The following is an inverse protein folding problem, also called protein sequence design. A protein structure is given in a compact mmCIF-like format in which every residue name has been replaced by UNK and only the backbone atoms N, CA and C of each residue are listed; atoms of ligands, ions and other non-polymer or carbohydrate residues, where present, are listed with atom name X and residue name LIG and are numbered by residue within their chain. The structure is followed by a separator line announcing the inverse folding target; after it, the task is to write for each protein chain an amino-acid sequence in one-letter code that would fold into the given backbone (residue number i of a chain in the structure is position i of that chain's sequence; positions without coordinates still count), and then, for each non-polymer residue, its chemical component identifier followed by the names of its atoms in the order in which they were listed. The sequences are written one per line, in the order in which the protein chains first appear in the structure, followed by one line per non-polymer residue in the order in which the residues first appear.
data_IF_413748102260
#
_entry.id   IF_413748102260
#
_cell.length_a   1.000
_cell.length_b   1.000
_cell.length_c   1.000
_cell.angle_alpha   90.00
_cell.angle_beta   90.00
_cell.angle_gamma   90.00
#
_symmetry.space_group_name_H-M   'P 1'
#
loop_
_entity.id
_entity.type
_entity.pdbx_description
1 polymer ?
#
# COMPACT_ATOMS: atom_id res chain seq x y z
N UNK A 1 25.92 94.72 45.73
CA UNK A 1 26.10 94.46 45.08
C UNK A 1 26.55 92.94 45.38
N UNK A 2 25.95 92.01 45.67
CA UNK A 2 26.92 90.58 45.65
C UNK A 2 26.41 89.21 44.40
N UNK A 3 27.82 88.69 44.08
CA UNK A 3 27.56 88.09 42.80
C UNK A 3 26.85 86.66 43.01
N UNK A 4 25.83 86.67 41.72
CA UNK A 4 25.60 85.07 41.75
C UNK A 4 26.36 84.26 41.07
N UNK A 5 26.31 82.84 41.79
CA UNK A 5 26.38 81.86 41.77
C UNK A 5 25.09 80.53 41.34
N UNK A 6 24.51 80.22 40.35
CA UNK A 6 23.67 79.60 40.27
C UNK A 6 23.08 78.33 40.81
N UNK A 7 22.24 77.67 41.53
CA UNK A 7 22.31 76.74 41.88
C UNK A 7 21.94 75.41 41.15
N UNK A 8 22.41 74.32 40.72
CA UNK A 8 21.54 73.70 39.55
C UNK A 8 20.31 73.07 40.30
N UNK A 9 18.86 73.18 39.42
CA UNK A 9 18.09 72.58 39.23
C UNK A 9 18.08 71.22 39.07
N UNK A 10 18.07 70.12 39.77
CA UNK A 10 18.17 68.66 39.71
C UNK A 10 16.09 68.76 39.61
N UNK A 11 16.06 68.64 38.30
CA UNK A 11 14.82 67.81 37.62
C UNK A 11 14.94 66.50 37.71
N UNK A 12 14.32 66.01 38.18
CA UNK A 12 13.86 64.13 38.36
C UNK A 12 13.91 64.08 37.19
N UNK A 13 14.17 63.44 36.43
CA UNK A 13 13.65 63.53 34.43
C UNK A 13 12.90 61.75 35.20
N UNK A 14 11.66 62.08 35.12
CA UNK A 14 10.90 60.67 35.16
C UNK A 14 11.54 59.89 33.98
N UNK A 15 11.72 59.03 34.52
CA UNK A 15 12.64 57.69 33.46
C UNK A 15 11.59 57.21 32.70
N UNK A 16 12.05 56.92 31.50
CA UNK A 16 11.08 56.11 30.08
C UNK A 16 10.88 55.05 30.90
N UNK A 17 10.75 54.53 31.76
CA UNK A 17 10.75 52.67 32.28
C UNK A 17 9.08 53.05 32.30
N UNK A 18 7.61 53.59 32.14
CA UNK A 18 7.11 53.36 32.22
C UNK A 18 5.80 53.12 30.79
N UNK A 19 6.31 53.42 29.71
CA UNK A 19 5.82 53.37 28.82
C UNK A 19 6.32 52.22 27.83
N UNK A 20 7.56 51.74 28.19
CA UNK A 20 7.99 50.40 28.04
C UNK A 20 7.16 49.25 28.48
N UNK A 21 6.77 49.32 29.68
CA UNK A 21 5.98 48.49 30.84
C UNK A 21 4.40 48.80 30.12
N UNK A 22 3.59 49.14 29.67
CA UNK A 22 2.88 49.44 29.41
C UNK A 22 2.62 48.86 27.56
N UNK A 23 3.53 49.27 27.02
CA UNK A 23 3.17 48.53 25.65
C UNK A 23 3.72 46.89 26.15
N UNK A 24 4.46 46.55 26.94
CA UNK A 24 4.70 45.23 27.14
C UNK A 24 3.68 44.40 27.78
N UNK A 25 2.52 45.28 28.57
CA UNK A 25 1.02 44.75 29.71
C UNK A 25 -0.11 44.49 28.32
N UNK A 26 -0.09 45.60 27.74
CA UNK A 26 -0.78 45.24 25.98
C UNK A 26 -0.62 44.21 25.45
N UNK A 27 0.32 44.40 25.10
CA UNK A 27 0.95 42.82 23.97
C UNK A 27 0.92 41.54 24.49
N UNK A 28 1.29 41.63 25.57
CA UNK A 28 0.91 40.02 26.38
C UNK A 28 -0.44 40.31 26.69
N UNK A 29 -1.64 40.91 26.95
CA UNK A 29 -2.69 40.72 26.95
C UNK A 29 -3.01 40.37 25.45
N UNK A 30 -2.96 41.14 24.56
CA UNK A 30 -3.45 40.81 23.55
C UNK A 30 -2.76 39.62 23.00
N UNK A 31 -1.64 39.37 22.97
CA UNK A 31 -1.05 37.82 22.68
C UNK A 31 -1.62 36.95 23.65
N UNK A 32 -2.78 36.81 24.82
CA UNK A 32 -2.84 35.85 25.47
C UNK A 32 -4.17 35.37 24.84
N UNK A 33 -4.92 36.58 24.71
CA UNK A 33 -5.96 36.42 24.23
C UNK A 33 -6.01 35.65 22.53
N UNK A 34 -4.99 35.87 22.25
CA UNK A 34 -4.57 35.10 20.62
C UNK A 34 -4.39 34.27 20.60
N UNK A 35 -3.74 33.47 22.07
CA UNK A 35 -3.67 32.54 21.70
C UNK A 35 -4.74 31.45 22.66
N UNK A 36 -5.40 32.08 23.14
CA UNK A 36 -6.75 31.40 23.87
C UNK A 36 -7.97 31.68 22.64
N UNK A 37 -7.88 32.13 21.58
CA UNK A 37 -9.17 32.09 20.60
C UNK A 37 -8.60 31.06 19.87
N UNK A 38 -7.06 31.07 19.51
CA UNK A 38 -6.34 30.02 18.73
C UNK A 38 -6.53 28.82 19.54
N UNK A 39 -6.43 28.35 20.54
CA UNK A 39 -6.76 27.30 21.45
C UNK A 39 -7.91 27.06 21.32
N UNK A 40 -9.08 27.83 21.78
CA UNK A 40 -10.68 27.67 21.45
C UNK A 40 -10.99 27.20 20.05
N UNK A 41 -10.47 28.19 19.05
CA UNK A 41 -10.61 27.34 17.85
C UNK A 41 -10.14 25.70 17.45
N UNK A 42 -9.15 25.66 17.85
CA UNK A 42 -8.65 24.22 17.79
C UNK A 42 -9.34 22.90 18.74
N UNK A 43 -9.92 23.32 19.68
CA UNK A 43 -10.70 22.71 20.91
C UNK A 43 -12.06 22.27 20.67
N UNK A 44 -12.78 23.81 19.56
CA UNK A 44 -13.76 23.81 19.18
C UNK A 44 -14.04 22.61 17.66
N UNK A 45 -13.01 22.74 16.90
CA UNK A 45 -12.89 22.39 15.77
C UNK A 45 -12.90 20.35 16.49
N UNK A 46 -12.14 20.38 17.28
CA UNK A 46 -11.69 18.66 17.87
C UNK A 46 -12.87 18.40 18.32
N UNK A 47 -13.64 19.10 18.95
CA UNK A 47 -14.94 18.50 19.69
C UNK A 47 -16.41 18.48 18.82
N UNK A 48 -16.16 19.93 17.95
CA UNK A 48 -17.34 20.07 16.99
C UNK A 48 -17.21 18.92 15.73
N UNK A 49 -16.08 18.36 15.75
CA UNK A 49 -16.01 17.03 14.69
C UNK A 49 -16.89 16.04 14.96
N UNK A 50 -17.86 15.78 15.84
CA UNK A 50 -18.76 14.61 16.63
C UNK A 50 -19.18 14.43 15.71
N UNK A 51 -19.27 12.70 16.10
CA UNK A 51 -19.97 11.40 15.54
C UNK A 51 -20.99 11.65 14.15
N UNK A 52 -20.28 10.60 13.02
CA UNK A 52 -21.37 10.30 12.32
C UNK A 52 -21.41 8.98 12.22
N UNK A 53 -23.21 8.97 11.88
CA UNK A 53 -23.84 7.82 11.90
C UNK A 53 -23.48 7.17 10.52
N UNK A 54 -23.17 6.22 10.62
CA UNK A 54 -22.53 5.33 9.31
C UNK A 54 -23.69 4.87 9.10
N UNK A 55 -24.61 5.18 8.44
CA UNK A 55 -25.49 3.94 7.68
C UNK A 55 -25.62 2.30 7.39
N UNK A 56 -24.37 1.97 7.80
CA UNK A 56 -23.79 0.22 7.57
C UNK A 56 -25.04 -0.76 7.50
N UNK A 57 -26.24 -0.35 7.92
CA UNK A 57 -27.39 -1.22 8.41
C UNK A 57 -27.86 -1.35 6.42
N UNK A 58 -27.70 -0.11 6.48
CA UNK A 58 -28.35 -0.48 4.87
C UNK A 58 -27.67 -0.75 3.86
N UNK A 59 -26.48 -0.78 4.13
CA UNK A 59 -25.53 -0.93 3.03
C UNK A 59 -25.36 -2.59 3.33
N UNK A 60 -25.56 -2.90 4.39
CA UNK A 60 -25.61 -4.99 4.64
C UNK A 60 -26.70 -5.06 4.20
N UNK A 61 -28.37 -4.69 4.36
CA UNK A 61 -29.67 -4.79 3.49
C UNK A 61 -28.85 -4.97 2.06
N UNK A 62 -28.56 -4.10 1.49
CA UNK A 62 -28.15 -4.05 0.13
C UNK A 62 -27.26 -5.00 -0.66
N UNK A 63 -26.17 -5.68 0.30
CA UNK A 63 -25.25 -6.08 0.21
C UNK A 63 -25.98 -7.48 0.15
N UNK A 64 -26.80 -7.88 1.11
CA UNK A 64 -27.56 -9.48 1.51
C UNK A 64 -28.26 -9.75 0.20
N UNK A 65 -29.20 -8.64 -0.25
CA UNK A 65 -29.96 -8.74 -1.44
C UNK A 65 -29.28 -9.36 -2.57
N UNK A 66 -27.99 -8.43 -2.76
CA UNK A 66 -26.89 -8.44 -3.85
C UNK A 66 -26.47 -9.99 -3.85
N UNK A 67 -25.73 -10.50 -2.34
CA UNK A 67 -25.41 -11.60 -2.55
C UNK A 67 -26.04 -12.67 -2.65
N UNK A 68 -27.40 -13.00 -2.42
CA UNK A 68 -28.51 -14.08 -2.62
C UNK A 68 -28.67 -14.63 -3.30
N UNK A 69 -27.99 -13.94 -4.68
CA UNK A 69 -28.89 -13.87 -6.41
C UNK A 69 -28.17 -14.94 -6.53
N UNK A 70 -26.71 -15.66 -6.14
CA UNK A 70 -26.27 -16.39 -7.21
C UNK A 70 -25.69 -17.72 -6.33
N UNK A 71 -27.41 -18.69 -6.87
CA UNK A 71 -27.11 -19.87 -6.23
C UNK A 71 -26.19 -20.98 -7.22
N UNK A 72 -26.04 -21.46 -6.91
CA UNK A 72 -24.92 -22.61 -7.45
C UNK A 72 -23.48 -22.19 -7.10
N UNK A 73 -22.54 -21.38 -6.35
CA UNK A 73 -21.15 -21.04 -5.91
C UNK A 73 -20.98 -22.36 -4.95
N UNK A 74 -20.59 -23.18 -4.53
CA UNK A 74 -19.60 -23.76 -3.60
C UNK A 74 -19.50 -23.28 -3.03
N UNK A 75 -20.16 -23.71 -1.22
CA UNK A 75 -19.38 -23.14 -0.31
C UNK A 75 -18.17 -23.38 -0.04
N UNK A 76 -17.47 -22.18 -0.67
CA UNK A 76 -15.90 -22.15 -0.36
C UNK A 76 -15.70 -21.56 1.34
N UNK A 77 -15.31 -22.27 1.99
CA UNK A 77 -14.60 -21.49 3.45
C UNK A 77 -13.18 -21.04 3.14
N UNK A 78 -13.38 -19.84 3.06
CA UNK A 78 -11.95 -19.55 3.44
C UNK A 78 -11.70 -17.66 3.69
N UNK A 79 -11.65 -18.06 4.88
CA UNK A 79 -11.55 -16.48 5.80
C UNK A 79 -10.40 -15.54 5.37
N UNK A 80 -10.28 -15.45 3.82
CA UNK A 80 -9.05 -14.83 3.45
C UNK A 80 -9.71 -13.87 1.45
N UNK A 81 -9.66 -12.44 2.27
CA UNK A 81 -9.86 -11.36 1.11
C UNK A 81 -9.46 -11.98 -0.31
N UNK A 82 -9.87 -12.78 -1.66
CA UNK A 82 -8.84 -12.81 -2.67
C UNK A 82 -8.54 -11.15 -3.18
N UNK A 83 -7.33 -11.45 -3.56
CA UNK A 83 -6.28 -10.25 -4.24
C UNK A 83 -7.38 -10.23 -5.43
N UNK A 84 -7.02 -8.75 -5.49
CA UNK A 84 -7.69 -8.00 -6.90
C UNK A 84 -6.63 -7.54 -7.92
N UNK A 85 -5.51 -7.78 -7.68
CA UNK A 85 -4.09 -7.58 -8.58
C UNK A 85 -2.93 -9.06 -8.34
N UNK A 86 -2.42 -8.46 -9.69
CA UNK A 86 -1.78 -10.15 -9.72
C UNK A 86 -0.54 -9.40 -10.14
N UNK A 87 0.65 -9.81 -10.25
CA UNK A 87 1.77 -9.68 -10.32
C UNK A 87 2.46 -11.28 -11.11
N UNK A 88 3.16 -11.23 -12.03
CA UNK A 88 4.14 -12.04 -12.77
C UNK A 88 5.11 -11.74 -13.37
N UNK A 89 6.49 -12.16 -12.44
CA UNK A 89 7.76 -12.30 -12.88
C UNK A 89 7.98 -13.31 -13.89
N UNK A 90 8.72 -13.47 -14.92
CA UNK A 90 9.10 -14.67 -15.46
C UNK A 90 10.42 -13.53 -16.06
N UNK A 91 11.10 -15.25 -15.30
CA UNK A 91 12.80 -15.00 -16.03
C UNK A 91 13.04 -16.09 -16.89
N UNK A 92 13.35 -15.82 -17.85
CA UNK A 92 14.11 -16.53 -18.77
C UNK A 92 15.81 -16.56 -19.30
N UNK A 93 16.09 -17.80 -19.34
CA UNK A 93 17.55 -18.12 -19.90
C UNK A 93 18.33 -18.05 -20.99
N UNK A 94 17.16 -18.08 -21.95
CA UNK A 94 17.14 -17.84 -23.08
C UNK A 94 16.57 -16.77 -24.19
N UNK A 95 17.58 -15.72 -25.00
CA UNK A 95 16.64 -14.76 -25.72
C UNK A 95 15.44 -15.88 -26.96
N UNK A 96 15.67 -16.65 -27.10
CA UNK A 96 15.05 -17.74 -27.96
C UNK A 96 13.64 -17.33 -27.20
N UNK A 97 13.56 -17.57 -26.10
CA UNK A 97 12.23 -18.16 -25.56
C UNK A 97 11.23 -16.53 -25.24
N UNK A 98 12.07 -15.68 -25.22
CA UNK A 98 11.43 -13.94 -25.09
C UNK A 98 10.29 -13.90 -26.27
N UNK A 99 9.83 -13.77 -27.05
CA UNK A 99 9.14 -13.67 -28.52
C UNK A 99 7.69 -14.81 -27.98
N UNK A 100 8.06 -15.87 -27.33
CA UNK A 100 6.57 -17.20 -26.68
C UNK A 100 6.29 -16.24 -25.49
N UNK A 101 6.89 -16.24 -24.94
CA UNK A 101 7.09 -15.83 -23.64
C UNK A 101 5.91 -14.36 -23.65
N UNK A 102 6.18 -13.56 -24.46
CA UNK A 102 5.22 -12.19 -24.47
C UNK A 102 4.27 -12.35 -24.98
N UNK A 103 4.56 -13.08 -26.12
CA UNK A 103 2.85 -14.12 -26.84
C UNK A 103 1.93 -14.09 -25.49
N UNK A 104 2.37 -15.41 -24.92
CA UNK A 104 1.85 -15.88 -23.95
C UNK A 104 1.48 -14.85 -23.01
N UNK A 105 1.80 -13.96 -22.27
CA UNK A 105 1.64 -12.89 -21.49
C UNK A 105 0.75 -11.43 -21.90
N UNK A 106 0.74 -11.20 -23.46
CA UNK A 106 -0.24 -10.87 -24.20
C UNK A 106 -1.31 -10.73 -23.60
N UNK A 107 -1.23 -12.41 -24.48
CA UNK A 107 -2.65 -13.19 -24.24
C UNK A 107 -3.70 -13.68 -23.00
N UNK A 108 -2.80 -13.50 -21.99
CA UNK A 108 -3.23 -14.18 -20.77
C UNK A 108 -4.04 -12.44 -20.01
N UNK A 109 -3.34 -11.44 -20.71
CA UNK A 109 -3.22 -9.88 -20.32
C UNK A 109 -4.56 -9.64 -20.69
N UNK A 110 -5.07 -9.94 -22.15
CA UNK A 110 -5.97 -9.84 -23.26
C UNK A 110 -7.37 -10.60 -22.93
N UNK A 111 -7.13 -11.74 -21.79
CA UNK A 111 -7.84 -12.66 -21.27
C UNK A 111 -8.86 -12.35 -20.14
N UNK A 112 -8.01 -11.54 -19.18
CA UNK A 112 -8.23 -11.16 -17.93
C UNK A 112 -8.48 -9.64 -18.01
N UNK A 113 -8.11 -8.84 -19.10
CA UNK A 113 -9.02 -7.90 -19.39
C UNK A 113 -10.30 -8.13 -19.30
N UNK A 114 -11.05 -6.88 -18.34
CA UNK A 114 -12.39 -7.10 -19.08
C UNK A 114 -12.72 -6.35 -20.23
N UNK A 115 -13.08 -6.35 -21.43
CA UNK A 115 -13.39 -6.23 -23.01
C UNK A 115 -13.49 -4.68 -22.92
N UNK A 116 -12.92 -3.75 -22.20
CA UNK A 116 -13.20 -2.27 -22.52
C UNK A 116 -11.67 -1.88 -23.13
N UNK A 117 -12.00 -2.64 -24.55
CA UNK A 117 -11.37 -2.59 -25.55
C UNK A 117 -11.43 -0.92 -25.59
N UNK A 118 -10.72 0.27 -26.01
CA UNK A 118 -10.42 1.45 -26.49
C UNK A 118 -11.40 2.65 -25.43
N UNK A 119 -10.55 3.31 -24.34
CA UNK A 119 -10.83 4.17 -23.80
C UNK A 119 -9.58 4.82 -22.58
N UNK A 120 -9.46 5.74 -22.57
CA UNK A 120 -8.37 6.61 -21.52
C UNK A 120 -8.75 5.81 -20.08
N UNK A 121 -7.56 5.93 -19.47
CA UNK A 121 -8.08 5.90 -17.85
C UNK A 121 -8.97 5.60 -17.29
N UNK A 122 -9.64 4.52 -17.63
CA UNK A 122 -10.37 4.34 -17.00
C UNK A 122 -10.27 3.93 -14.85
N UNK A 123 -11.02 4.85 -14.59
CA UNK A 123 -10.39 5.49 -13.21
C UNK A 123 -11.99 4.63 -12.92
N UNK A 124 -12.22 3.77 -12.21
CA UNK A 124 -11.78 3.12 -11.40
C UNK A 124 -10.58 1.47 -12.10
N UNK A 125 -9.50 1.75 -11.51
CA UNK A 125 -9.09 0.18 -12.84
C UNK A 125 -9.36 -0.86 -12.70
N UNK A 126 -9.18 -1.83 -13.89
CA UNK A 126 -10.31 -3.35 -13.82
C UNK A 126 -9.53 -4.26 -12.42
N UNK A 127 -10.38 -4.59 -11.83
CA UNK A 127 -10.06 -5.59 -10.63
C UNK A 127 -9.36 -6.98 -10.63
N UNK A 128 -8.77 -7.35 -11.95
CA UNK A 128 -8.64 -8.68 -12.64
C UNK A 128 -7.19 -8.48 -13.39
N UNK A 129 -6.81 -7.23 -13.11
CA UNK A 129 -5.45 -7.29 -14.15
C UNK A 129 -4.26 -7.83 -13.33
N UNK A 130 -3.57 -8.52 -14.82
CA UNK A 130 -2.44 -9.04 -14.68
C UNK A 130 -1.24 -8.37 -14.97
N UNK A 131 -0.16 -7.50 -13.90
CA UNK A 131 1.01 -7.18 -14.08
C UNK A 131 1.94 -8.16 -14.64
N UNK A 132 3.05 -7.58 -15.83
CA UNK A 132 4.07 -8.63 -16.20
C UNK A 132 5.54 -8.14 -16.43
N UNK A 133 6.47 -8.84 -15.45
CA UNK A 133 7.68 -8.49 -16.12
C UNK A 133 8.56 -9.54 -16.93
N UNK A 134 9.35 -9.18 -17.71
CA UNK A 134 10.29 -10.44 -18.41
C UNK A 134 11.25 -10.27 -17.78
N UNK A 135 12.76 -10.88 -17.60
CA UNK A 135 14.15 -10.58 -17.22
C UNK A 135 14.93 -11.82 -17.79
N UNK A 136 15.71 -11.47 -18.72
CA UNK A 136 16.82 -12.42 -19.74
C UNK A 136 17.95 -12.59 -18.31
N UNK A 137 18.02 -13.68 -17.68
CA UNK A 137 19.32 -14.03 -16.85
C UNK A 137 19.93 -15.31 -17.59
N UNK A 138 21.23 -14.98 -18.37
CA UNK A 138 21.90 -16.50 -19.14
C UNK A 138 22.76 -17.01 -18.00
N UNK A 139 23.19 -16.04 -17.71
CA UNK A 139 24.82 -16.53 -16.99
C UNK A 139 25.04 -17.25 -15.72
N UNK A 140 23.70 -17.02 -14.97
CA UNK A 140 23.85 -17.73 -13.79
C UNK A 140 23.15 -18.94 -13.85
N UNK A 141 22.10 -19.40 -15.30
CA UNK A 141 22.11 -20.87 -15.46
C UNK A 141 22.85 -21.53 -15.67
N UNK A 142 24.15 -20.33 -16.85
CA UNK A 142 24.89 -21.50 -17.11
C UNK A 142 26.15 -22.33 -16.24
N UNK A 143 26.39 -22.00 -15.14
CA UNK A 143 27.24 -22.40 -14.23
C UNK A 143 26.35 -23.39 -13.63
N UNK A 144 25.04 -23.50 -13.64
CA UNK A 144 24.24 -24.58 -13.16
C UNK A 144 24.31 -25.87 -13.55
N UNK A 145 23.86 -25.23 -15.55
CA UNK A 145 24.01 -26.23 -16.42
C UNK A 145 25.00 -27.02 -16.32
N UNK A 146 26.35 -25.98 -16.86
CA UNK A 146 27.66 -26.60 -16.95
C UNK A 146 28.25 -27.69 -15.98
N UNK A 147 27.62 -27.41 -14.97
CA UNK A 147 27.82 -28.80 -13.69
C UNK A 147 26.95 -29.83 -13.74
N UNK A 148 25.57 -29.64 -14.17
CA UNK A 148 24.92 -30.74 -14.63
C UNK A 148 25.29 -31.99 -15.40
N UNK A 149 26.36 -31.14 -16.60
CA UNK A 149 26.20 -31.54 -18.04
C UNK A 149 27.86 -32.08 -17.37
N UNK A 150 28.52 -31.70 -16.78
CA UNK A 150 30.04 -32.27 -16.26
C UNK A 150 29.82 -33.79 -15.67
N UNK A 151 28.41 -33.57 -14.62
CA UNK A 151 28.67 -34.55 -14.00
C UNK A 151 27.51 -35.95 -15.01
N UNK A 152 27.04 -35.61 -15.74
CA UNK A 152 26.27 -36.64 -17.15
C UNK A 152 27.59 -37.18 -17.86
N UNK A 153 28.84 -36.38 -18.44
CA UNK A 153 29.54 -36.60 -19.50
C UNK A 153 30.36 -37.95 -18.09
N UNK A 154 30.83 -37.80 -17.15
CA UNK A 154 31.18 -38.65 -16.24
C UNK A 154 30.97 -39.94 -15.65
N UNK A 155 29.82 -40.40 -16.86
CA UNK A 155 28.72 -41.60 -16.79
C UNK A 155 27.84 -41.95 -15.09
N UNK A 156 27.98 -40.35 -14.61
CA UNK A 156 27.33 -40.68 -13.34
C UNK A 156 26.21 -39.39 -13.65
N UNK A 157 24.87 -39.89 -13.92
CA UNK A 157 23.91 -39.40 -14.25
C UNK A 157 23.08 -38.88 -13.19
N UNK A 158 23.21 -37.60 -12.87
CA UNK A 158 22.77 -36.60 -12.21
C UNK A 158 21.29 -37.46 -11.35
N UNK A 159 20.79 -37.47 -10.41
CA UNK A 159 19.64 -38.43 -9.75
C UNK A 159 18.52 -37.29 -9.95
N UNK A 160 17.04 -37.58 -10.67
CA UNK A 160 16.29 -36.57 -11.03
C UNK A 160 16.20 -35.71 -9.29
N UNK A 161 16.04 -36.12 -8.50
CA UNK A 161 15.51 -35.27 -7.18
C UNK A 161 17.04 -33.85 -6.96
N UNK A 162 18.02 -34.58 -7.20
CA UNK A 162 19.63 -33.41 -7.49
C UNK A 162 19.45 -32.56 -8.57
N UNK A 163 19.43 -32.80 -9.45
CA UNK A 163 18.50 -31.64 -11.05
C UNK A 163 17.72 -31.08 -10.32
N UNK A 164 16.20 -31.40 -9.86
CA UNK A 164 15.45 -30.44 -9.46
C UNK A 164 15.56 -29.31 -8.47
N UNK A 165 16.30 -30.15 -7.34
CA UNK A 165 17.34 -29.06 -6.20
C UNK A 165 18.04 -27.75 -6.42
N UNK A 166 18.65 -28.39 -7.60
CA UNK A 166 19.58 -27.44 -8.17
C UNK A 166 19.24 -26.10 -8.80
N UNK A 167 17.95 -26.63 -9.23
CA UNK A 167 16.74 -25.94 -10.02
C UNK A 167 15.96 -24.67 -9.39
N UNK A 168 15.42 -25.45 -8.63
CA UNK A 168 14.65 -24.89 -7.72
C UNK A 168 15.40 -24.38 -6.64
N UNK A 169 16.61 -24.29 -6.37
CA UNK A 169 17.53 -22.90 -5.74
C UNK A 169 17.90 -21.93 -6.45
N UNK A 170 18.10 -22.57 -7.67
CA UNK A 170 18.46 -21.31 -9.03
C UNK A 170 17.29 -20.51 -9.27
N UNK A 171 15.93 -20.87 -8.68
CA UNK A 171 14.80 -20.04 -8.87
C UNK A 171 14.51 -19.52 -7.80
N UNK A 172 15.22 -19.89 -6.94
CA UNK A 172 14.63 -18.99 -5.56
C UNK A 172 15.41 -18.07 -5.34
N UNK A 173 17.02 -18.08 -5.94
CA UNK A 173 18.16 -17.32 -6.05
C UNK A 173 17.25 -16.13 -7.72
N UNK A 174 16.96 -16.40 -8.62
CA UNK A 174 16.53 -15.78 -9.16
C UNK A 174 15.46 -14.91 -8.94
N UNK A 175 14.07 -15.27 -8.37
CA UNK A 175 12.83 -14.82 -7.98
C UNK A 175 12.75 -14.54 -6.64
N UNK A 176 13.99 -13.49 -5.84
CA UNK A 176 14.18 -13.27 -4.56
C UNK A 176 13.54 -12.63 -4.28
N UNK A 177 12.67 -12.68 -2.97
CA UNK A 177 11.38 -11.45 -2.76
C UNK A 177 10.73 -10.69 -3.30
N UNK A 178 10.32 -11.62 -4.45
CA UNK A 178 8.96 -11.17 -5.10
C UNK A 178 8.02 -11.50 -4.59
N UNK A 179 7.33 -11.88 -4.16
CA UNK A 179 6.29 -12.47 -3.42
C UNK A 179 6.45 -11.99 -2.01
N UNK A 180 7.59 -10.46 -1.57
CA UNK A 180 7.52 -10.11 -0.35
C UNK A 180 7.18 -8.57 -1.15
N UNK A 181 7.78 -8.02 -2.11
CA UNK A 181 8.01 -7.18 -3.31
C UNK A 181 6.38 -6.20 -3.70
N UNK A 182 5.67 -6.50 -2.39
CA UNK A 182 4.14 -5.92 -3.06
C UNK A 182 4.18 -4.55 -3.50
N UNK A 183 5.09 -3.25 -3.43
CA UNK A 183 5.03 -2.36 -3.61
C UNK A 183 5.53 -2.20 -4.81
N UNK A 184 6.54 -3.02 -5.58
CA UNK A 184 6.84 -2.61 -6.62
C UNK A 184 6.25 -2.57 -7.93
N UNK A 185 4.96 -2.89 -8.10
CA UNK A 185 4.33 -3.22 -9.64
C UNK A 185 3.23 -2.33 -9.83
N UNK A 186 2.76 -1.57 -8.49
CA UNK A 186 1.35 -0.93 -8.11
C UNK A 186 1.73 0.25 -9.17
N UNK A 187 0.79 0.86 -9.70
CA UNK A 187 0.02 1.99 -9.99
C UNK A 187 0.13 2.85 -9.06
N UNK A 188 -0.43 2.38 -7.70
CA UNK A 188 -1.22 3.29 -6.88
C UNK A 188 -0.71 2.65 -5.08
N UNK A 189 -0.15 3.43 -4.80
CA UNK A 189 0.01 3.27 -3.14
C UNK A 189 -0.67 2.67 -2.44
N UNK A 190 -0.82 1.42 -2.14
CA UNK A 190 -2.12 1.06 -1.02
C UNK A 190 -2.88 -0.10 -1.71
N UNK A 191 -2.53 -0.44 -3.01
CA UNK A 191 -3.36 -1.90 -3.51
C UNK A 191 -2.90 -3.14 -3.08
N UNK A 192 -3.21 -4.49 -2.86
CA UNK A 192 -3.20 -5.35 -2.35
C UNK A 192 -3.05 -6.04 -4.06
N UNK A 193 -0.92 -6.66 -4.24
CA UNK A 193 -0.61 -7.41 -4.85
C UNK A 193 -0.94 -8.81 -4.80
N UNK A 194 -1.18 -9.65 -5.43
CA UNK A 194 -0.26 -11.18 -5.34
C UNK A 194 1.08 -11.63 -6.53
N UNK A 195 2.36 -11.44 -6.09
CA UNK A 195 3.68 -11.95 -6.78
C UNK A 195 3.92 -13.36 -7.15
N UNK A 196 3.49 -13.26 -8.45
CA UNK A 196 4.14 -14.88 -8.54
C UNK A 196 5.50 -14.62 -9.57
N UNK A 197 6.61 -15.68 -8.84
CA UNK A 197 7.35 -15.70 -9.90
C UNK A 197 7.42 -16.91 -10.53
N UNK A 198 7.82 -17.23 -12.00
CA UNK A 198 8.24 -18.25 -12.59
C UNK A 198 9.37 -18.07 -13.21
N UNK A 199 10.31 -19.20 -13.21
CA UNK A 199 11.76 -19.01 -13.98
C UNK A 199 11.59 -20.20 -15.26
N UNK A 200 12.12 -20.20 -16.21
CA UNK A 200 12.12 -20.79 -17.13
C UNK A 200 13.40 -21.26 -17.47
N UNK A 201 13.85 -22.71 -17.43
CA UNK A 201 15.10 -23.28 -18.11
C UNK A 201 15.17 -24.15 -18.90
N UNK A 202 16.20 -23.64 -19.68
CA UNK A 202 16.33 -24.43 -21.21
C UNK A 202 17.53 -25.67 -20.41
N UNK A 203 17.71 -26.96 -20.46
CA UNK A 203 18.20 -28.22 -20.19
C UNK A 203 18.40 -28.65 -21.21
N UNK A 204 19.34 -29.27 -21.31
CA UNK A 204 20.05 -30.24 -22.64
C UNK A 204 19.26 -31.45 -22.06
N UNK A 205 18.69 -32.39 -22.88
CA UNK A 205 17.82 -33.50 -22.83
C UNK A 205 18.65 -34.61 -22.79
N UNK A 206 20.27 -34.55 -23.03
CA UNK A 206 20.88 -35.32 -22.58
C UNK A 206 21.17 -35.29 -20.90
N UNK A 207 21.28 -34.12 -20.28
CA UNK A 207 21.23 -34.54 -18.42
C UNK A 207 19.93 -34.25 -17.87
N UNK A 208 18.71 -34.75 -18.58
CA UNK A 208 17.60 -35.09 -18.17
C UNK A 208 17.57 -36.93 -17.81
N UNK A 209 17.17 -36.90 -16.52
CA UNK A 209 16.83 -38.22 -16.48
C UNK A 209 15.63 -38.95 -16.79
N UNK A 210 15.21 -40.02 -17.48
CA UNK A 210 14.20 -41.01 -17.81
C UNK A 210 12.83 -39.78 -18.96
N UNK A 211 11.75 -39.55 -18.42
CA UNK A 211 10.78 -38.70 -19.44
C UNK A 211 10.92 -37.64 -19.19
N UNK A 212 11.69 -37.10 -18.16
CA UNK A 212 11.87 -35.37 -18.36
C UNK A 212 12.82 -34.94 -19.65
N UNK A 213 13.21 -35.88 -20.70
CA UNK A 213 13.96 -35.54 -21.42
C UNK A 213 13.49 -35.28 -22.55
N UNK A 214 11.93 -35.98 -22.60
CA UNK A 214 11.35 -35.73 -24.42
C UNK A 214 9.67 -34.69 -23.68
N UNK A 215 9.71 -33.94 -22.70
CA UNK A 215 8.41 -33.17 -22.01
C UNK A 215 8.96 -32.01 -21.24
N UNK A 216 8.37 -30.88 -21.53
CA UNK A 216 8.34 -29.37 -20.44
C UNK A 216 7.96 -29.50 -19.23
N UNK A 217 8.67 -29.60 -17.95
CA UNK A 217 8.32 -30.22 -16.74
C UNK A 217 8.04 -28.73 -15.81
N UNK A 218 7.23 -28.42 -15.42
CA UNK A 218 7.01 -27.35 -14.25
C UNK A 218 6.60 -27.84 -12.90
N UNK A 219 7.39 -27.04 -12.09
CA UNK A 219 7.47 -27.43 -10.35
C UNK A 219 6.84 -25.96 -9.92
N UNK A 220 5.88 -26.23 -8.81
CA UNK A 220 5.35 -25.14 -7.91
C UNK A 220 6.51 -25.35 -6.76
N UNK A 221 7.35 -24.22 -6.17
CA UNK A 221 8.27 -25.19 -5.40
C UNK A 221 7.89 -24.38 -3.38
N UNK A 222 6.79 -23.07 -3.96
CA UNK A 222 6.16 -22.56 -2.55
C UNK A 222 4.56 -22.00 -3.59
N UNK A 223 3.79 -21.40 -2.72
CA UNK A 223 2.61 -21.13 -2.93
C UNK A 223 3.15 -20.09 -4.10
N UNK A 224 3.87 -19.21 -3.93
CA UNK A 224 3.91 -17.98 -5.10
C UNK A 224 5.37 -18.26 -5.94
N UNK A 225 5.86 -19.05 -6.00
CA UNK A 225 6.72 -19.28 -6.83
C UNK A 225 6.97 -20.72 -7.55
N UNK A 226 7.07 -20.65 -9.00
CA UNK A 226 7.27 -21.76 -10.07
C UNK A 226 8.91 -21.29 -10.62
N UNK A 227 9.25 -22.81 -11.23
CA UNK A 227 10.11 -22.95 -12.29
C UNK A 227 9.67 -24.28 -13.26
N UNK A 228 10.07 -23.98 -14.47
CA UNK A 228 9.80 -24.79 -15.87
C UNK A 228 11.15 -25.41 -16.32
N UNK A 229 11.59 -26.83 -16.23
CA UNK A 229 12.67 -27.19 -17.11
C UNK A 229 12.20 -27.36 -18.47
N UNK A 230 12.76 -26.51 -19.65
CA UNK A 230 12.71 -27.08 -21.06
C UNK A 230 13.61 -27.57 -21.54
N UNK A 231 13.56 -29.71 -22.02
CA UNK A 231 14.47 -30.13 -22.97
C UNK A 231 14.84 -29.25 -24.27
N UNK A 232 16.18 -29.13 -24.49
CA UNK A 232 16.60 -28.40 -25.49
C UNK A 232 17.52 -29.78 -26.34
N UNK A 233 17.23 -29.85 -27.28
CA UNK A 233 18.00 -31.30 -28.08
C UNK A 233 19.40 -30.44 -28.85
N UNK A 234 20.72 -30.49 -28.23
CA UNK A 234 22.30 -30.25 -28.22
C UNK A 234 22.48 -30.45 -29.82
N UNK A 235 22.31 -29.75 -31.14
CA UNK A 235 22.92 -30.01 -32.49
C UNK A 235 24.23 -31.40 -32.29
N UNK A 236 24.41 -32.13 -32.76
CA UNK A 236 25.47 -33.22 -32.84
C UNK A 236 26.73 -32.79 -33.21
N UNK A 237 28.06 -32.60 -32.31
CA UNK A 237 29.49 -32.27 -32.67
C UNK A 237 29.93 -32.53 -33.57
N UNK A 238 29.47 -33.33 -34.62
CA UNK A 238 30.24 -34.01 -35.90
C UNK A 238 30.23 -33.36 -36.85
N UNK A 239 30.07 -31.92 -36.84
CA UNK A 239 30.18 -30.69 -37.48
C UNK A 239 31.02 -29.78 -37.08
N UNK A 240 31.95 -29.40 -36.27
CA UNK A 240 32.48 -29.14 -35.38
C UNK A 240 33.85 -30.10 -35.29
N UNK A 241 34.96 -29.56 -36.76
CA UNK A 241 36.30 -30.16 -36.16
C UNK A 241 37.52 -29.17 -35.34
N UNK A 242 38.02 -29.98 -34.47
CA UNK A 242 39.00 -28.81 -33.74
C UNK A 242 38.81 -28.14 -33.03
N UNK A 243 38.58 -28.84 -31.43
CA UNK A 243 39.20 -27.64 -30.76
C UNK A 243 38.86 -28.38 -28.83
N UNK A 244 40.31 -29.09 -29.14
CA UNK A 244 40.45 -29.90 -27.41
C UNK A 244 40.12 -28.84 -25.96
N UNK A 245 38.81 -29.42 -25.08
CA UNK A 245 38.60 -28.47 -24.30
C UNK A 245 37.57 -27.42 -24.20
N UNK A 246 36.37 -27.67 -25.05
CA UNK A 246 34.99 -27.35 -25.05
C UNK A 246 34.45 -27.49 -23.52
N UNK A 247 34.91 -26.26 -22.49
CA UNK A 247 33.77 -25.98 -21.32
C UNK A 247 32.90 -25.87 -22.08
N UNK A 248 31.25 -26.45 -21.96
CA UNK A 248 30.26 -26.61 -22.16
C UNK A 248 29.52 -25.01 -21.67
N UNK A 249 29.59 -23.83 -22.23
CA UNK A 249 28.89 -22.45 -22.20
C UNK A 249 27.50 -22.83 -22.66
N UNK A 250 26.41 -22.07 -22.83
CA UNK A 250 25.39 -21.67 -22.60
C UNK A 250 25.54 -21.17 -24.26
N UNK A 251 27.19 -20.68 -24.89
CA UNK A 251 27.32 -20.38 -26.33
C UNK A 251 27.14 -21.71 -27.38
N UNK A 252 26.65 -22.75 -26.78
CA UNK A 252 26.55 -23.86 -27.54
C UNK A 252 25.23 -23.99 -27.35
N UNK A 253 24.32 -23.69 -27.17
CA UNK A 253 22.94 -23.81 -26.84
C UNK A 253 22.69 -22.67 -28.50
N UNK A 254 22.92 -22.58 -29.99
CA UNK A 254 22.75 -21.74 -30.64
C UNK A 254 21.12 -21.73 -31.02
N UNK A 255 20.99 -20.41 -31.37
CA UNK A 255 19.49 -20.82 -32.38
C UNK A 255 18.85 -21.89 -32.95
N UNK A 256 19.98 -22.29 -33.72
CA UNK A 256 19.51 -23.91 -34.15
C UNK A 256 19.11 -24.82 -33.47
N UNK A 257 19.31 -25.25 -32.19
CA UNK A 257 18.87 -25.65 -30.99
C UNK A 257 17.88 -25.37 -30.71
N UNK A 258 17.02 -24.27 -31.14
CA UNK A 258 15.60 -23.90 -30.98
C UNK A 258 15.00 -24.09 -32.20
N UNK A 259 15.06 -24.04 -33.35
CA UNK A 259 15.11 -23.38 -34.88
C UNK A 259 14.56 -24.98 -34.90
N UNK A 260 14.79 -25.98 -34.69
CA UNK A 260 14.31 -27.50 -35.55
C UNK A 260 13.13 -28.03 -34.36
N UNK A 261 12.52 -26.88 -33.53
CA UNK A 261 11.22 -26.94 -32.33
C UNK A 261 10.76 -26.03 -32.48
N UNK A 262 10.89 -24.65 -32.93
CA UNK A 262 10.17 -23.29 -33.32
C UNK A 262 8.72 -23.89 -32.59
N UNK A 263 7.89 -24.16 -33.64
CA UNK A 263 6.58 -24.07 -33.96
C UNK A 263 6.27 -24.99 -32.61
N UNK A 264 6.60 -25.44 -31.89
CA UNK A 264 6.13 -27.05 -30.95
C UNK A 264 7.05 -26.19 -29.56
N UNK A 265 8.46 -25.64 -29.35
CA UNK A 265 8.38 -24.61 -28.54
C UNK A 265 7.67 -23.91 -28.17
N UNK A 266 7.32 -23.17 -28.94
CA UNK A 266 6.18 -21.66 -28.63
C UNK A 266 4.99 -22.54 -27.92
N UNK A 267 4.49 -23.57 -28.67
CA UNK A 267 3.42 -24.06 -28.00
C UNK A 267 3.65 -25.02 -26.60
N UNK A 268 4.68 -24.83 -26.58
CA UNK A 268 5.06 -25.91 -24.96
C UNK A 268 5.24 -24.69 -24.09
N UNK A 269 5.94 -23.74 -24.76
CA UNK A 269 6.24 -22.39 -23.45
C UNK A 269 4.54 -21.80 -23.18
N UNK A 270 4.12 -21.89 -24.20
CA UNK A 270 2.59 -21.19 -23.59
C UNK A 270 2.32 -22.04 -23.18
N UNK A 271 1.84 -23.45 -23.24
CA UNK A 271 0.97 -24.10 -22.18
C UNK A 271 1.67 -24.04 -20.93
N UNK A 272 3.01 -24.16 -20.47
CA UNK A 272 3.29 -23.96 -19.59
C UNK A 272 3.25 -23.19 -18.87
N UNK A 273 2.74 -22.11 -19.11
CA UNK A 273 3.37 -20.70 -18.54
C UNK A 273 1.43 -20.71 -18.61
N UNK A 274 0.92 -20.86 -19.25
CA UNK A 274 -0.67 -20.75 -19.06
C UNK A 274 -1.37 -21.47 -17.74
N UNK A 275 -0.36 -23.34 -17.73
CA UNK A 275 -0.92 -24.26 -16.59
C UNK A 275 -0.39 -23.32 -15.21
N UNK A 276 0.60 -22.73 -15.62
CA UNK A 276 1.37 -22.71 -13.88
C UNK A 276 0.80 -21.39 -13.52
N UNK A 277 0.15 -20.34 -14.43
CA UNK A 277 -0.55 -19.22 -13.98
C UNK A 277 -1.86 -19.64 -13.40
N UNK A 278 -2.69 -20.56 -14.44
CA UNK A 278 -3.97 -20.81 -13.74
C UNK A 278 -4.52 -21.54 -12.55
N UNK A 279 -3.10 -22.62 -12.46
CA UNK A 279 -3.14 -23.13 -11.07
C UNK A 279 -2.68 -22.09 -10.23
N UNK A 280 -1.72 -21.25 -10.25
CA UNK A 280 -1.65 -20.24 -9.41
C UNK A 280 -2.16 -18.89 -8.60
N UNK A 281 -3.37 -18.71 -9.86
CA UNK A 281 -4.37 -17.92 -9.29
C UNK A 281 -6.18 -18.51 -9.17
N UNK A 282 -5.46 -20.06 -9.38
CA UNK A 282 -6.89 -20.24 -9.08
C UNK A 282 -7.80 -20.58 -10.00
N UNK A 283 -7.65 -20.08 -11.39
CA UNK A 283 -7.90 -20.35 -12.72
C UNK A 283 -8.21 -21.67 -13.11
N UNK A 284 -9.54 -22.17 -14.09
CA UNK A 284 -9.56 -23.49 -14.45
C UNK A 284 -8.87 -23.50 -15.72
N UNK A 285 -9.07 -22.45 -16.90
CA UNK A 285 -8.03 -22.13 -17.86
C UNK A 285 -8.52 -20.72 -18.60
N UNK A 286 -7.67 -20.29 -19.28
CA UNK A 286 -7.75 -18.79 -19.99
C UNK A 286 -8.85 -18.99 -20.96
N UNK A 287 -9.82 -19.97 -21.46
CA UNK A 287 -10.90 -19.78 -21.96
C UNK A 287 -11.91 -18.58 -21.25
N UNK A 288 -12.99 -17.93 -22.24
CA UNK A 288 -13.45 -16.93 -21.89
C UNK A 288 -14.55 -17.18 -20.83
N UNK A 289 -15.82 -18.43 -21.42
CA UNK A 289 -16.21 -18.98 -19.83
C UNK A 289 -15.11 -19.32 -18.65
N UNK A 290 -14.30 -19.89 -18.52
CA UNK A 290 -13.44 -20.10 -17.35
C UNK A 290 -13.49 -18.92 -16.50
N UNK A 291 -12.35 -17.55 -17.62
CA UNK A 291 -12.69 -16.44 -17.10
C UNK A 291 -13.40 -15.84 -16.50
N UNK A 292 -14.73 -16.14 -17.08
CA UNK A 292 -15.62 -15.04 -16.66
C UNK A 292 -16.66 -15.85 -15.53
N UNK A 293 -16.38 -17.13 -15.49
CA UNK A 293 -16.77 -17.83 -14.29
C UNK A 293 -16.32 -17.72 -13.06
N UNK A 294 -14.21 -17.52 -13.19
CA UNK A 294 -13.41 -17.69 -12.17
C UNK A 294 -13.75 -15.65 -11.51
N UNK A 295 -14.26 -14.74 -12.26
CA UNK A 295 -14.61 -13.57 -12.18
C UNK A 295 -15.61 -13.44 -11.08
N UNK A 296 -17.00 -13.45 -11.81
CA UNK A 296 -18.04 -14.41 -11.34
C UNK A 296 -17.70 -15.03 -9.60
N UNK A 297 -17.31 -16.17 -9.51
CA UNK A 297 -16.67 -16.65 -8.14
C UNK A 297 -16.25 -15.62 -7.16
N UNK A 298 -14.85 -14.79 -7.90
CA UNK A 298 -14.25 -14.02 -6.81
C UNK A 298 -15.32 -12.62 -6.29
N UNK A 299 -16.15 -12.06 -7.00
CA UNK A 299 -16.72 -11.00 -7.13
C UNK A 299 -17.81 -11.88 -5.42
N UNK A 300 -18.29 -12.67 -5.88
CA UNK A 300 -19.35 -13.32 -5.06
C UNK A 300 -18.39 -13.60 -3.37
N UNK A 301 -17.20 -14.20 -3.25
CA UNK A 301 -16.19 -14.09 -2.43
C UNK A 301 -16.36 -12.65 -2.06
N UNK A 302 -15.56 -11.30 -2.48
CA UNK A 302 -15.52 -10.67 -1.97
C UNK A 302 -17.18 -9.68 -1.39
N UNK A 303 -18.34 -9.91 -2.18
CA UNK A 303 -19.57 -9.98 -1.52
C UNK A 303 -19.43 -10.33 -0.10
N UNK A 304 -19.37 -11.65 -0.16
CA UNK A 304 -19.34 -12.40 1.28
C UNK A 304 -18.40 -12.06 2.19
N UNK A 305 -17.33 -11.40 2.11
CA UNK A 305 -16.32 -10.78 2.63
C UNK A 305 -16.67 -9.68 3.41
N UNK A 306 -17.10 -9.06 2.28
CA UNK A 306 -17.45 -7.65 2.95
C UNK A 306 -18.89 -7.53 3.84
N UNK A 307 -19.84 -8.55 3.84
CA UNK A 307 -21.05 -8.45 4.76
C UNK A 307 -20.43 -8.89 6.13
N UNK A 308 -19.42 -9.81 6.09
CA UNK A 308 -18.62 -10.59 7.29
C UNK A 308 -17.86 -9.01 8.12
N UNK A 309 -17.20 -8.20 7.24
CA UNK A 309 -15.95 -7.10 7.41
C UNK A 309 -16.96 -5.95 8.14
N UNK A 310 -18.25 -5.69 6.91
CA UNK A 310 -19.57 -4.50 8.06
C UNK A 310 -19.71 -5.23 8.84
N UNK A 311 -20.61 -6.44 9.41
CA UNK A 311 -21.10 -6.57 10.42
C UNK A 311 -20.29 -6.69 11.70
N UNK A 312 -19.10 -7.37 11.42
CA UNK A 312 -17.62 -7.06 12.30
C UNK A 312 -17.77 -5.68 12.66
N UNK A 313 -17.45 -4.84 11.90
CA UNK A 313 -17.25 -3.12 12.38
C UNK A 313 -18.37 -2.99 13.23
N UNK A 314 -19.47 -3.32 12.36
CA UNK A 314 -20.72 -2.66 13.11
C UNK A 314 -21.06 -3.30 15.11
N UNK A 315 -20.23 -4.75 14.95
CA UNK A 315 -20.45 -4.99 16.31
C UNK A 315 -19.64 -4.35 16.87
N UNK A 316 -17.89 -4.27 16.40
CA UNK A 316 -17.35 -3.45 17.30
C UNK A 316 -17.70 -1.94 17.66
N UNK A 317 -18.34 -1.21 17.19
CA UNK A 317 -19.18 0.17 16.93
C UNK A 317 -20.18 -0.01 18.51
N UNK A 318 -20.95 -1.36 18.56
CA UNK A 318 -22.19 -1.33 19.18
C UNK A 318 -21.46 -1.85 20.82
N UNK A 319 -20.27 -2.53 20.72
CA UNK A 319 -19.68 -3.21 21.80
C UNK A 319 -18.76 -2.54 22.33
N UNK A 320 -18.59 -0.97 21.99
CA UNK A 320 -17.88 -0.09 22.72
C UNK A 320 -18.52 1.41 22.25
N UNK A 321 -19.94 1.25 22.96
CA UNK A 321 -20.65 2.86 23.13
C UNK A 321 -20.17 3.92 23.46
N UNK A 322 -19.53 3.88 23.79
CA UNK A 322 -17.83 4.97 24.45
C UNK A 322 -17.82 5.80 23.24
N UNK A 323 -17.02 4.94 21.80
CA UNK A 323 -16.69 4.75 20.72
C UNK A 323 -17.42 6.08 19.95
N UNK A 324 -16.97 7.50 19.45
CA UNK A 324 -17.35 7.97 18.57
C UNK A 324 -17.03 7.78 17.49
N UNK A 325 -17.62 8.16 16.29
CA UNK A 325 -17.67 7.31 14.97
C UNK A 325 -16.76 9.01 14.59
N UNK A 326 -15.52 9.05 14.30
CA UNK A 326 -15.27 10.92 13.65
C UNK A 326 -15.62 10.81 12.21
N UNK A 327 -16.33 11.68 12.23
CA UNK A 327 -16.33 12.37 10.79
C UNK A 327 -15.68 11.77 9.56
N UNK A 328 -14.07 12.37 9.53
CA UNK A 328 -12.81 11.69 8.75
C UNK A 328 -13.32 10.35 7.96
N UNK A 329 -13.97 9.37 8.71
CA UNK A 329 -14.76 7.90 8.61
C UNK A 329 -15.48 7.86 7.09
N UNK A 330 -16.83 9.05 7.12
CA UNK A 330 -17.82 9.32 6.02
C UNK A 330 -17.23 9.19 4.78
N UNK A 331 -15.83 9.50 4.83
CA UNK A 331 -15.20 9.14 2.98
C UNK A 331 -14.97 8.28 2.92
N UNK A 332 -14.66 7.42 3.51
CA UNK A 332 -14.22 5.75 4.02
C UNK A 332 -15.38 4.79 3.33
N UNK A 333 -16.20 5.16 4.26
CA UNK A 333 -17.48 4.32 3.86
C UNK A 333 -18.44 4.86 2.53
N UNK A 334 -18.26 6.42 2.49
CA UNK A 334 -18.86 6.60 0.84
C UNK A 334 -18.04 6.01 -0.41
N UNK A 335 -16.78 5.27 -0.36
CA UNK A 335 -15.99 5.18 -0.85
C UNK A 335 -16.53 3.48 -0.71
N UNK A 336 -16.74 2.83 0.43
CA UNK A 336 -17.69 1.38 0.10
C UNK A 336 -19.07 1.32 -0.11
N UNK A 337 -20.02 2.45 -0.18
CA UNK A 337 -21.02 2.35 -0.63
C UNK A 337 -20.79 2.35 -1.87
N UNK A 338 -20.15 3.39 -2.99
CA UNK A 338 -20.04 3.62 -4.08
C UNK A 338 -19.65 2.18 -4.85
N UNK A 339 -18.65 1.39 -4.24
CA UNK A 339 -18.11 -0.39 -4.74
C UNK A 339 -19.43 -1.03 -4.64
N UNK A 340 -20.34 -0.75 -3.49
CA UNK A 340 -21.61 -2.15 -3.40
C UNK A 340 -22.65 -1.33 -4.19
N UNK A 341 -22.91 -0.28 -3.95
CA UNK A 341 -23.95 0.35 -5.46
C UNK A 341 -23.24 -0.19 -7.15
N UNK A 342 -21.89 0.14 -7.31
CA UNK A 342 -21.18 -0.58 -8.83
C UNK A 342 -21.40 -1.78 -9.18
N UNK A 343 -21.61 -3.14 -7.84
CA UNK A 343 -21.30 -4.47 -7.89
C UNK A 343 -19.78 -4.32 -8.27
N UNK A 344 -19.38 -4.08 -7.57
CA UNK A 344 -17.24 -4.01 -7.81
C UNK A 344 -17.02 -4.60 -6.00
N UNK A 345 -17.59 -5.84 -5.73
CA UNK A 345 -17.53 -6.30 -4.65
C UNK A 345 -16.10 -6.69 -4.35
N UNK A 346 -15.23 -6.97 -5.09
CA UNK A 346 -14.00 -7.22 -4.78
C UNK A 346 -13.02 -6.02 -3.84
N UNK A 347 -13.64 -4.68 -4.74
CA UNK A 347 -13.25 -3.85 -4.11
C UNK A 347 -14.30 -2.81 -2.89
N UNK A 348 -15.20 -3.32 -2.58
CA UNK A 348 -16.17 -3.09 -1.68
C UNK A 348 -15.38 -4.13 -0.68
N UNK A 349 -15.23 -5.37 -0.28
CA UNK A 349 -14.61 -6.28 0.60
C UNK A 349 -13.27 -5.25 1.32
N UNK A 350 -12.25 -4.68 0.13
CA UNK A 350 -11.10 -3.54 0.12
C UNK A 350 -11.83 -2.83 1.33
N UNK A 351 -12.55 -2.19 0.91
CA UNK A 351 -13.03 -0.51 1.55
C UNK A 351 -13.61 -0.52 2.93
N UNK A 352 -14.28 -2.54 3.12
CA UNK A 352 -14.64 -2.30 4.19
C UNK A 352 -13.26 -3.20 5.40
N UNK A 353 -12.57 -3.96 4.81
CA UNK A 353 -10.97 -4.07 5.81
C UNK A 353 -10.88 -2.62 6.00
N UNK A 354 -10.57 -1.82 5.20
CA UNK A 354 -9.88 -0.13 5.36
C UNK A 354 -10.50 0.03 6.61
N UNK A 355 -12.03 0.27 6.68
CA UNK A 355 -12.69 0.61 7.48
C UNK A 355 -12.70 0.12 8.57
N UNK A 356 -12.58 -1.43 8.81
CA UNK A 356 -12.04 -2.06 10.06
C UNK A 356 -11.06 -1.73 11.16
N UNK A 357 -9.88 -1.51 9.89
CA UNK A 357 -8.67 -1.17 10.37
C UNK A 357 -8.45 -0.05 10.89
N UNK A 358 -9.01 1.13 10.78
CA UNK A 358 -8.72 2.42 10.85
C UNK A 358 -9.17 2.58 12.02
N UNK A 359 -7.10 3.30 12.29
CA UNK A 359 -7.01 3.76 13.55
C UNK A 359 -8.15 4.24 14.89
N UNK A 360 -8.50 5.07 14.22
CA UNK A 360 -9.87 5.94 14.83
C UNK A 360 -11.12 4.63 14.69
N UNK A 361 -11.37 3.36 14.46
CA UNK A 361 -12.10 2.91 14.83
C UNK A 361 -11.80 1.75 15.30
N UNK A 362 -10.57 1.26 15.10
CA UNK A 362 -9.72 0.32 16.03
C UNK A 362 -9.59 0.68 17.55
N UNK A 363 -9.79 -0.59 18.90
CA UNK A 363 -10.27 -0.41 20.09
C UNK A 363 -8.96 0.46 20.94
N UNK A 364 -7.60 -0.33 20.10
CA UNK A 364 -6.39 -0.66 20.45
C UNK A 364 -5.83 1.26 20.23
N UNK A 365 -6.30 1.90 19.61
CA UNK A 365 -6.00 3.42 18.96
C UNK A 365 -6.91 4.26 19.51
N UNK A 366 -8.36 3.55 19.91
CA UNK A 366 -9.47 4.83 20.20
C UNK A 366 -8.96 5.61 21.77
N UNK A 367 -8.95 6.60 22.11
CA UNK A 367 -8.95 7.58 22.78
C UNK A 367 -10.16 7.80 23.63
N UNK A 368 -11.32 7.28 25.06
CA UNK A 368 -12.37 7.46 25.45
C UNK A 368 -12.66 8.84 25.61
N UNK A 369 -13.91 8.95 24.46
CA UNK A 369 -14.74 10.36 25.14
C UNK A 369 -13.95 11.20 26.12
N UNK A 370 -14.38 10.44 27.00
CA UNK A 370 -14.47 11.13 28.77
C UNK A 370 -12.76 11.45 29.07
N UNK A 371 -11.49 10.71 28.15
CA UNK A 371 -10.55 11.42 28.05
C UNK A 371 -9.48 11.92 27.52
N UNK A 372 -10.62 12.15 26.07
CA UNK A 372 -10.39 13.26 25.15
C UNK A 372 -10.93 14.55 26.00
N UNK A 373 -11.78 14.45 26.58
CA UNK A 373 -12.19 15.68 27.23
C UNK A 373 -11.40 15.98 28.33
N UNK A 374 -11.19 15.10 29.10
CA UNK A 374 -9.96 15.28 30.36
C UNK A 374 -8.49 16.14 29.70
N UNK A 375 -8.15 15.23 28.75
CA UNK A 375 -7.13 15.85 28.34
C UNK A 375 -7.06 17.26 27.53
N UNK A 376 -8.41 17.59 26.78
CA UNK A 376 -8.23 18.54 26.25
C UNK A 376 -8.78 19.70 27.97
N UNK A 377 -9.43 19.61 28.60
CA UNK A 377 -9.43 20.49 30.00
C UNK A 377 -7.92 20.62 30.04
N UNK A 378 -7.10 19.66 30.93
CA UNK A 378 -6.04 19.70 31.49
C UNK A 378 -5.48 21.18 29.89
N UNK A 379 -5.19 20.41 29.23
CA UNK A 379 -4.51 21.33 28.10
C UNK A 379 -4.58 22.78 28.09
N UNK A 380 -6.26 22.96 28.57
CA UNK A 380 -7.12 24.65 28.32
C UNK A 380 -6.77 24.99 30.14
N UNK A 381 -6.58 24.72 30.69
CA UNK A 381 -6.74 25.17 32.37
C UNK A 381 -5.49 26.06 32.14
N UNK A 382 -4.62 25.93 31.76
CA UNK A 382 -3.18 27.13 31.75
C UNK A 382 -3.70 28.22 30.97
N UNK A 383 -3.70 27.94 30.09
CA UNK A 383 -5.03 29.11 28.93
C UNK A 383 -5.88 29.79 29.93
N UNK A 384 -6.79 29.25 30.16
CA UNK A 384 -7.69 30.26 31.36
C UNK A 384 -6.83 30.81 32.25
N UNK A 385 -6.41 29.90 33.14
CA UNK A 385 -5.28 30.65 33.94
C UNK A 385 -4.19 31.96 33.45
N UNK A 386 -3.70 31.74 32.83
CA UNK A 386 -3.21 33.14 31.97
C UNK A 386 -3.82 34.28 31.59
N UNK A 387 -4.94 33.64 30.85
CA UNK A 387 -5.83 34.94 30.69
C UNK A 387 -6.61 36.04 31.70
N UNK A 388 -6.51 35.21 32.71
CA UNK A 388 -7.57 35.77 34.15
C UNK A 388 -6.03 36.40 34.16
N UNK A 389 -4.57 36.31 34.84
CA UNK A 389 -3.85 36.56 35.03
C UNK A 389 -3.70 38.04 34.16
N UNK A 390 -3.78 37.99 32.62
CA UNK A 390 -3.66 39.11 31.91
C UNK A 390 -4.50 40.23 31.83
N UNK A 391 -5.86 39.60 32.08
CA UNK A 391 -7.09 40.60 32.75
C UNK A 391 -7.00 41.08 33.88
N UNK A 392 -6.86 40.75 35.04
CA UNK A 392 -6.19 41.08 36.04
C UNK A 392 -5.13 42.21 36.29
N UNK A 393 -3.67 41.88 35.54
CA UNK A 393 -2.96 43.10 35.30
C UNK A 393 -3.27 44.22 34.40
N UNK A 394 -4.33 44.47 33.35
CA UNK A 394 -4.91 45.17 32.82
C UNK A 394 -6.38 45.78 33.71
N UNK A 395 -6.76 45.55 34.26
CA UNK A 395 -7.90 46.00 35.72
C UNK A 395 -6.96 46.91 36.52
N UNK A 396 -5.52 46.36 37.00
CA UNK A 396 -4.59 46.93 37.97
C UNK A 396 -4.39 48.20 37.21
N UNK A 397 -3.66 48.10 36.07
CA UNK A 397 -2.80 49.26 35.18
C UNK A 397 -4.40 50.36 35.35
N UNK A 398 -5.51 49.74 34.89
CA UNK A 398 -6.76 51.10 34.77
C UNK A 398 -7.18 51.88 35.43
N UNK A 399 -7.28 51.09 37.06
CA UNK A 399 -7.02 51.77 38.26
C UNK A 399 -5.87 52.71 38.26
N UNK A 400 -4.65 52.31 38.23
CA UNK A 400 -3.46 53.23 38.25
C UNK A 400 -3.52 54.54 37.47
N UNK A 401 -4.08 53.81 36.27
CA UNK A 401 -3.92 55.32 35.25
C UNK A 401 -5.20 56.38 35.71
N UNK A 402 -6.42 55.41 36.43
CA UNK A 402 -7.15 56.99 36.82
C UNK A 402 -6.55 57.67 38.20
N UNK A 403 -6.58 56.45 39.10
CA UNK A 403 -5.94 57.48 39.90
C UNK A 403 -4.94 58.59 40.03
N UNK A 404 -3.79 58.46 38.78
CA UNK A 404 -2.89 59.18 38.20
C UNK A 404 -3.51 59.95 37.61
N UNK A 405 -4.82 59.84 36.72
CA UNK A 405 -5.10 60.95 35.99
C UNK A 405 -5.53 62.33 36.75
N UNK A 406 -6.48 61.52 38.02
CA UNK A 406 -6.75 62.46 38.74
C UNK A 406 -6.11 63.03 39.84
N UNK A 407 -5.05 62.93 39.98
CA UNK A 407 -3.66 63.53 40.79
C UNK A 407 -2.86 64.60 40.35
N UNK A 408 -3.10 64.06 38.47
CA UNK A 408 -2.20 65.33 37.98
C UNK A 408 -3.33 66.39 37.67
N UNK A 409 -5.19 66.21 37.41
CA UNK A 409 -5.69 67.05 37.72
C UNK A 409 -5.62 68.08 38.85
N UNK A 410 -5.96 67.25 39.99
CA UNK A 410 -5.71 67.85 41.26
C UNK A 410 -4.69 68.78 41.22
N UNK A 411 -3.43 68.61 40.99
CA UNK A 411 -2.28 69.10 41.03
C UNK A 411 -2.25 70.73 39.50
N UNK A 412 -2.51 70.17 38.15
CA UNK A 412 -2.77 71.21 37.55
C UNK A 412 -4.00 72.56 37.94
N UNK A 413 -5.09 71.87 38.49
CA UNK A 413 -5.86 72.99 39.59
C UNK A 413 -5.32 73.76 40.57
N UNK A 414 -3.99 73.44 41.52
CA UNK A 414 -3.18 73.53 42.39
C UNK A 414 -2.25 74.53 41.70
N UNK A 415 -1.76 74.68 40.94
CA UNK A 415 -1.58 75.00 39.73
C UNK A 415 -2.12 76.85 39.47
N UNK A 416 -3.17 76.74 38.93
CA UNK A 416 -3.68 77.61 38.62
C UNK A 416 -4.33 78.61 39.14
N UNK A 417 -4.38 77.73 40.84
CA UNK A 417 -4.65 79.14 42.02
C UNK A 417 -3.14 79.75 42.86
N UNK A 418 -2.19 79.47 42.23
CA UNK A 418 -1.45 80.43 42.64
C UNK A 418 -1.12 81.47 41.26
#
# INVERSE_FOLDING_TARGET
MPSSLPRPKFTAVAAPSETWRRNATNSFAALSAFIFLVVIGVHWTTVSHEHVELPMDRVLVDLQARCSTLEGTPALTSASLPPAFYGLGVWVDSPALLLSVHAALALMKERLADGLSTAAAAVPLPTHTLYTFVRLQSQVRDEVIAALFKEAQSGRFPSAKRVLRKLEHLANQQQLGLPTLKHAFLPEVGQEAELFGLSLFSVPASALPGDAAGKVQCFVADVRQAYCMLPVEVPDASDVASSGRTSFSAASLTPLSYRLRAASLEAEVRAALLSVVTQQIGLASFKPADVAAWKRAREHQGCLHTIASVTSTLRSIAANTNMAVPQSTERMFAVLERHVQSGSFLRAARAADDLQFHPSLTPQLYIPWDHSLVSQLIVLLPMVSCTLLAARSLVEERWHNHARAKATAEAQDAKKGQ
#
